data_IF_434133284338
#
_entry.id   IF_434133284338
#
_cell.length_a   1.000
_cell.length_b   1.000
_cell.length_c   1.000
_cell.angle_alpha   90.00
_cell.angle_beta   90.00
_cell.angle_gamma   90.00
#
_symmetry.space_group_name_H-M   'P 1'
#
loop_
_entity.id
_entity.type
_entity.pdbx_description
1 polymer ?
#
# COMPACT_ATOMS: atom_id res chain seq x y z
N UNK A 1 37.93 22.76 20.02
CA UNK A 1 36.77 23.23 20.36
C UNK A 1 35.56 22.46 20.09
N UNK A 2 34.49 22.58 19.66
CA UNK A 2 33.42 21.84 19.03
C UNK A 2 32.66 22.86 18.16
N UNK A 3 32.23 23.04 16.99
CA UNK A 3 32.12 23.56 15.80
C UNK A 3 30.37 23.74 16.01
N UNK A 4 29.71 24.97 15.97
CA UNK A 4 28.02 24.53 15.71
C UNK A 4 27.74 25.66 14.77
N UNK A 5 27.33 24.85 13.98
CA UNK A 5 26.44 25.44 12.95
C UNK A 5 25.34 26.05 13.45
N UNK A 6 25.15 27.49 13.03
CA UNK A 6 23.96 28.34 13.06
C UNK A 6 22.87 29.05 11.87
N UNK A 7 21.94 28.74 12.03
CA UNK A 7 20.44 29.94 11.26
C UNK A 7 20.37 30.43 12.52
N UNK A 8 20.52 32.03 11.77
CA UNK A 8 20.34 33.29 12.58
C UNK A 8 19.56 34.54 11.52
N UNK A 9 18.30 35.10 12.06
CA UNK A 9 17.93 36.58 11.98
C UNK A 9 18.71 37.35 12.15
N UNK A 10 18.85 38.49 10.93
CA UNK A 10 19.10 39.59 11.42
C UNK A 10 17.90 40.93 11.35
N UNK A 11 18.12 41.90 12.09
CA UNK A 11 16.58 42.76 12.96
C UNK A 11 16.43 43.15 11.58
N UNK A 12 16.87 43.17 10.04
CA UNK A 12 16.00 43.92 8.93
C UNK A 12 15.48 41.90 8.34
N UNK A 13 15.57 41.15 8.72
CA UNK A 13 14.48 39.83 8.78
C UNK A 13 15.27 38.85 7.63
N UNK A 14 16.39 39.50 7.15
CA UNK A 14 17.36 38.67 6.39
C UNK A 14 17.92 37.14 7.57
N UNK A 15 17.99 36.05 6.63
CA UNK A 15 18.78 35.17 7.52
C UNK A 15 20.05 34.86 7.01
N UNK A 16 20.79 34.66 7.74
CA UNK A 16 22.21 33.93 7.72
C UNK A 16 22.54 32.71 8.30
N UNK A 17 23.46 32.18 7.60
CA UNK A 17 23.85 30.68 7.73
C UNK A 17 25.38 30.79 7.98
N UNK A 18 25.75 30.19 9.15
CA UNK A 18 26.83 30.02 9.97
C UNK A 18 28.03 29.53 10.19
N UNK A 19 29.21 29.05 10.72
CA UNK A 19 29.69 28.02 11.79
C UNK A 19 30.49 28.96 12.67
N UNK A 20 30.24 28.77 13.37
CA UNK A 20 31.44 29.24 15.23
C UNK A 20 31.64 28.57 16.67
N UNK A 21 32.37 28.43 16.76
CA UNK A 21 33.83 27.55 17.47
C UNK A 21 33.06 28.51 19.38
N UNK A 22 32.47 27.30 19.45
CA UNK A 22 32.29 27.11 21.11
C UNK A 22 32.38 25.88 21.65
N UNK A 23 32.09 26.23 23.17
CA UNK A 23 32.41 24.94 24.25
C UNK A 23 31.11 24.65 24.48
N UNK A 24 30.16 25.38 24.47
CA UNK A 24 28.64 24.55 25.11
C UNK A 24 27.79 25.55 24.19
N UNK A 25 26.81 25.20 24.15
CA UNK A 25 25.46 25.39 23.16
C UNK A 25 25.25 26.90 23.42
N UNK A 26 25.20 27.03 24.98
CA UNK A 26 24.25 27.80 25.78
C UNK A 26 24.78 29.05 25.56
N UNK A 27 26.39 29.09 25.33
CA UNK A 27 27.68 29.95 25.71
C UNK A 27 27.44 30.56 24.08
N UNK A 28 27.24 29.55 23.23
CA UNK A 28 26.73 30.33 21.52
C UNK A 28 25.96 31.15 21.43
N UNK A 29 24.61 30.47 21.43
CA UNK A 29 23.80 31.25 22.00
C UNK A 29 23.13 32.62 22.01
N UNK A 30 24.37 32.21 23.42
CA UNK A 30 24.08 34.03 24.32
C UNK A 30 25.05 35.38 23.52
N UNK A 31 26.19 34.24 22.94
CA UNK A 31 27.32 35.52 22.31
C UNK A 31 26.29 36.11 20.56
N UNK A 32 25.40 34.67 20.13
CA UNK A 32 25.11 35.25 18.71
C UNK A 32 23.64 36.47 19.06
N UNK A 33 22.72 36.14 20.14
CA UNK A 33 21.95 36.80 20.73
C UNK A 33 22.14 38.53 21.34
N UNK A 34 23.88 38.36 21.53
CA UNK A 34 24.42 39.43 21.97
C UNK A 34 24.69 40.22 21.12
N UNK A 35 25.12 39.94 20.20
CA UNK A 35 24.97 40.72 18.87
C UNK A 35 23.68 41.09 17.69
N UNK A 36 22.69 41.27 18.85
CA UNK A 36 21.12 41.42 17.90
C UNK A 36 20.96 40.01 16.83
N UNK A 37 21.30 39.37 16.95
CA UNK A 37 20.88 38.56 15.87
C UNK A 37 19.89 37.19 16.52
N UNK A 38 18.67 36.74 16.22
CA UNK A 38 17.93 36.10 16.45
C UNK A 38 18.31 34.61 16.31
N UNK A 39 18.95 33.86 17.13
CA UNK A 39 19.16 32.45 16.58
C UNK A 39 17.76 31.29 16.66
N UNK A 40 17.43 30.74 15.34
CA UNK A 40 16.11 29.65 15.46
C UNK A 40 16.51 28.45 14.84
N UNK A 41 18.22 28.35 14.47
CA UNK A 41 18.40 26.78 14.89
C UNK A 41 20.21 26.79 15.23
N UNK A 42 20.55 26.12 15.92
CA UNK A 42 22.26 26.36 16.48
C UNK A 42 22.22 24.61 16.90
N UNK A 43 23.14 23.86 15.91
CA UNK A 43 23.29 22.72 16.41
C UNK A 43 25.14 22.08 16.23
N UNK A 44 25.59 21.02 16.90
CA UNK A 44 26.71 21.47 17.12
C UNK A 44 27.51 20.28 16.18
N UNK A 45 28.67 20.44 15.51
CA UNK A 45 28.95 19.38 14.39
C UNK A 45 29.60 18.56 14.66
N UNK A 46 28.99 17.30 14.60
CA UNK A 46 29.53 16.36 15.42
C UNK A 46 29.78 15.39 16.25
N UNK A 47 28.67 15.63 17.17
CA UNK A 47 28.42 14.63 17.87
C UNK A 47 27.25 13.71 17.09
N UNK A 48 27.68 12.71 17.02
CA UNK A 48 27.13 11.89 15.96
C UNK A 48 26.45 11.12 17.64
N UNK A 49 25.31 11.50 17.67
CA UNK A 49 24.49 11.50 18.96
C UNK A 49 23.20 10.18 18.43
N UNK A 50 23.76 8.58 18.24
CA UNK A 50 22.40 7.97 18.68
C UNK A 50 21.56 8.10 19.67
N UNK A 51 20.43 8.64 18.97
CA UNK A 51 19.51 9.33 19.43
C UNK A 51 18.19 8.46 18.46
N UNK A 52 17.74 7.36 19.53
CA UNK A 52 16.56 7.11 18.88
C UNK A 52 15.55 7.79 18.82
N UNK A 53 15.28 9.19 18.11
CA UNK A 53 14.83 9.76 17.96
C UNK A 53 13.72 9.65 16.53
N UNK A 54 12.74 9.39 15.86
CA UNK A 54 11.37 9.07 14.76
C UNK A 54 11.79 10.52 14.33
N UNK A 55 12.76 11.21 13.51
CA UNK A 55 12.62 11.59 12.60
C UNK A 55 12.35 10.87 11.24
N UNK A 56 11.60 10.80 11.11
CA UNK A 56 11.39 9.69 9.56
C UNK A 56 12.33 10.77 8.50
N UNK A 57 13.20 10.49 7.81
CA UNK A 57 13.19 11.41 6.54
C UNK A 57 12.08 11.16 5.63
N UNK A 58 11.73 12.24 5.20
CA UNK A 58 10.16 12.46 4.04
C UNK A 58 11.33 12.87 3.11
N UNK A 59 11.90 11.62 2.78
CA UNK A 59 11.95 10.75 1.11
C UNK A 59 10.90 9.42 1.45
N UNK A 60 9.82 10.09 1.26
CA UNK A 60 8.64 9.35 1.08
C UNK A 60 8.24 9.07 -0.43
N UNK A 61 8.06 7.88 -0.57
CA UNK A 61 7.24 7.68 -2.39
C UNK A 61 5.87 8.50 -2.35
N UNK A 62 5.76 9.63 -3.32
CA UNK A 62 4.69 10.50 -3.28
C UNK A 62 3.52 9.52 -3.20
N UNK A 63 2.16 9.95 -2.51
CA UNK A 63 1.05 8.88 -2.52
C UNK A 63 0.65 9.22 -3.76
N UNK A 64 -0.41 8.49 -4.24
CA UNK A 64 -0.91 7.89 -5.80
C UNK A 64 -1.69 8.75 -5.91
N UNK A 65 -2.46 9.46 -4.97
CA UNK A 65 -3.66 10.59 -5.57
C UNK A 65 -2.69 11.90 -5.68
N UNK A 66 -2.09 12.09 -4.72
CA UNK A 66 -1.13 13.50 -5.54
C UNK A 66 -0.37 13.20 -6.77
N UNK A 67 0.04 11.86 -6.72
CA UNK A 67 0.63 11.91 -8.19
C UNK A 67 -0.62 11.72 -9.26
N UNK A 68 -1.41 11.60 -8.79
CA UNK A 68 -2.94 11.54 -9.97
C UNK A 68 -3.03 13.18 -10.23
N UNK A 69 -2.90 14.01 -9.09
CA UNK A 69 -3.45 15.47 -9.51
C UNK A 69 -2.20 15.77 -9.88
N UNK A 70 -0.90 15.89 -10.02
CA UNK A 70 0.43 16.26 -10.17
C UNK A 70 0.06 16.12 -12.08
N UNK A 71 -0.46 14.42 -12.17
CA UNK A 71 -0.33 14.22 -14.01
C UNK A 71 -2.01 15.12 -14.32
N UNK A 72 -2.62 15.29 -13.79
CA UNK A 72 -3.55 16.15 -14.20
C UNK A 72 -3.20 17.47 -14.57
N UNK A 73 -2.97 18.25 -13.36
CA UNK A 73 -1.96 19.60 -13.69
C UNK A 73 -1.25 19.74 -15.02
N UNK A 74 -0.45 18.51 -15.30
CA UNK A 74 0.69 18.71 -16.40
C UNK A 74 -0.27 18.22 -17.59
N UNK A 75 -0.84 17.87 -17.45
CA UNK A 75 -1.85 17.35 -19.13
C UNK A 75 -2.38 18.73 -18.99
N UNK A 76 -3.40 19.28 -17.62
CA UNK A 76 -3.69 20.98 -18.07
C UNK A 76 -3.12 21.68 -18.72
N UNK A 77 -1.88 21.82 -18.38
CA UNK A 77 -0.93 22.98 -18.49
C UNK A 77 0.21 22.24 -20.20
N UNK A 78 0.07 21.31 -20.03
CA UNK A 78 0.46 20.82 -21.56
C UNK A 78 -0.44 20.95 -22.61
N UNK A 79 -1.40 20.80 -22.61
CA UNK A 79 -3.42 20.91 -22.83
C UNK A 79 -3.00 22.53 -23.81
N UNK A 80 -2.96 23.29 -22.36
CA UNK A 80 -2.88 24.73 -22.77
C UNK A 80 -1.54 25.51 -23.83
N UNK A 81 -0.72 24.61 -24.08
CA UNK A 81 0.43 24.98 -24.67
C UNK A 81 1.53 25.52 -24.22
N UNK A 82 1.76 25.94 -22.71
CA UNK A 82 2.88 26.67 -22.11
C UNK A 82 4.10 26.12 -22.50
N UNK A 83 4.81 26.74 -22.49
CA UNK A 83 6.44 25.99 -22.80
C UNK A 83 6.93 25.39 -21.55
N UNK A 84 7.97 24.55 -21.58
CA UNK A 84 8.19 23.16 -20.85
C UNK A 84 8.36 23.43 -19.78
N UNK A 85 9.67 24.44 -19.60
CA UNK A 85 10.25 25.25 -18.66
C UNK A 85 9.22 25.65 -17.61
N UNK A 86 8.15 26.54 -18.80
CA UNK A 86 6.61 26.96 -17.43
C UNK A 86 6.14 26.34 -16.73
N UNK A 87 5.90 25.07 -17.65
CA UNK A 87 4.76 24.06 -17.18
C UNK A 87 5.79 23.69 -15.95
N UNK A 88 7.20 22.65 -15.66
CA UNK A 88 7.91 22.43 -14.34
C UNK A 88 7.89 23.61 -13.60
N UNK A 89 8.18 24.77 -13.61
CA UNK A 89 8.09 25.61 -13.04
C UNK A 89 6.85 25.83 -11.92
N UNK A 90 5.26 25.46 -12.84
CA UNK A 90 4.06 25.59 -12.25
C UNK A 90 3.92 24.41 -11.23
N UNK A 91 4.21 23.22 -11.53
CA UNK A 91 4.73 22.09 -11.20
C UNK A 91 5.36 22.19 -9.53
N UNK A 92 6.22 22.41 -9.74
CA UNK A 92 7.13 22.86 -8.88
C UNK A 92 6.78 23.48 -7.82
N UNK A 93 5.99 24.63 -7.95
CA UNK A 93 5.19 25.97 -6.93
C UNK A 93 4.05 25.12 -6.16
N UNK A 94 3.48 24.08 -7.22
CA UNK A 94 2.25 23.51 -6.26
C UNK A 94 2.25 22.29 -6.29
N UNK A 95 4.02 21.55 -5.57
CA UNK A 95 3.95 20.34 -5.08
C UNK A 95 3.97 20.50 -3.86
N UNK A 96 3.34 19.89 -3.06
CA UNK A 96 3.04 19.82 -1.47
C UNK A 96 4.31 18.74 -0.71
N UNK A 97 4.26 17.93 -1.24
CA UNK A 97 5.82 17.24 -0.71
C UNK A 97 6.76 17.62 -1.26
N UNK A 98 7.86 18.13 0.13
CA UNK A 98 8.92 18.41 -0.15
C UNK A 98 10.30 17.62 -0.91
N UNK A 99 10.10 16.24 -0.85
CA UNK A 99 11.12 15.37 -1.38
C UNK A 99 10.60 15.40 -3.03
N UNK A 100 9.48 15.69 -3.70
CA UNK A 100 9.47 15.59 -4.79
C UNK A 100 9.04 16.36 -5.19
N UNK A 101 9.24 17.93 -4.82
CA UNK A 101 9.75 18.91 -5.08
C UNK A 101 11.14 19.33 -5.50
N UNK A 102 11.95 18.96 -4.71
CA UNK A 102 13.39 19.05 -5.19
C UNK A 102 13.65 18.39 -6.13
N UNK A 103 13.00 16.66 -6.26
CA UNK A 103 13.13 15.83 -7.77
C UNK A 103 12.67 17.08 -8.85
N UNK A 104 11.70 17.94 -8.73
CA UNK A 104 10.96 18.35 -9.99
C UNK A 104 12.12 19.38 -10.53
N UNK A 105 12.61 19.87 -9.38
CA UNK A 105 13.45 20.84 -9.34
C UNK A 105 14.77 20.39 -10.27
N UNK A 106 15.43 19.28 -10.14
CA UNK A 106 16.38 18.65 -10.29
C UNK A 106 15.83 18.52 -11.85
N UNK A 107 15.08 17.50 -12.26
CA UNK A 107 14.09 17.20 -13.47
C UNK A 107 14.23 18.81 -14.41
N UNK A 108 13.68 19.76 -13.99
CA UNK A 108 13.90 21.20 -14.71
C UNK A 108 15.13 21.55 -14.75
N UNK A 109 15.82 21.18 -14.23
CA UNK A 109 17.40 21.59 -14.15
C UNK A 109 17.75 20.87 -15.19
N UNK A 110 18.06 19.71 -15.47
CA UNK A 110 18.57 18.54 -16.21
C UNK A 110 17.08 19.15 -17.77
N UNK A 111 16.65 19.53 -17.56
CA UNK A 111 15.59 19.76 -19.36
C UNK A 111 15.87 20.95 -19.48
N UNK A 112 16.13 22.33 -18.82
CA UNK A 112 16.80 23.32 -19.26
C UNK A 112 18.32 23.19 -19.83
N UNK A 113 19.18 22.09 -19.02
CA UNK A 113 20.41 21.53 -19.77
C UNK A 113 19.73 20.69 -21.07
N UNK A 114 19.13 20.96 -21.56
CA UNK A 114 18.56 19.80 -23.11
C UNK A 114 18.73 18.43 -22.89
N UNK A 115 18.57 17.46 -21.86
CA UNK A 115 17.65 16.22 -21.38
C UNK A 115 16.55 16.12 -22.03
N UNK A 116 16.29 15.06 -22.39
CA UNK A 116 14.47 15.20 -22.58
C UNK A 116 13.58 14.86 -21.33
N UNK A 117 12.52 15.14 -21.05
CA UNK A 117 11.85 15.13 -20.28
C UNK A 117 11.54 13.27 -19.40
N UNK A 118 12.20 12.39 -20.06
CA UNK A 118 11.67 10.89 -19.64
C UNK A 118 13.32 10.73 -18.95
N UNK A 119 14.24 11.13 -19.77
CA UNK A 119 15.94 10.84 -19.19
C UNK A 119 15.79 11.64 -18.17
N UNK A 120 15.53 12.50 -17.93
CA UNK A 120 15.05 14.04 -16.24
C UNK A 120 14.96 12.65 -15.39
N UNK A 121 13.47 12.49 -15.40
CA UNK A 121 12.54 11.81 -14.71
C UNK A 121 13.46 10.38 -14.34
N UNK A 122 14.10 9.56 -15.29
CA UNK A 122 14.57 8.49 -14.82
C UNK A 122 15.31 8.51 -13.90
N UNK A 123 16.08 9.75 -13.55
CA UNK A 123 16.88 9.53 -12.26
C UNK A 123 16.41 9.92 -11.27
N UNK A 124 14.99 9.79 -11.02
CA UNK A 124 14.39 9.92 -9.91
C UNK A 124 13.37 8.99 -9.69
N UNK A 125 13.93 7.14 -9.82
CA UNK A 125 13.22 5.92 -9.66
C UNK A 125 12.62 6.29 -8.40
N UNK A 126 12.62 6.58 -7.18
CA UNK A 126 11.62 6.82 -6.09
C UNK A 126 10.23 7.87 -6.38
N UNK A 127 10.64 8.12 -7.11
CA UNK A 127 8.59 8.98 -7.50
C UNK A 127 8.49 8.37 -8.82
N UNK A 128 9.11 8.59 -10.13
CA UNK A 128 8.82 8.15 -11.26
C UNK A 128 8.83 6.50 -11.40
N UNK A 129 7.97 5.92 -11.39
CA UNK A 129 7.96 4.56 -12.20
C UNK A 129 8.46 4.06 -13.27
N UNK A 130 8.95 3.23 -13.41
CA UNK A 130 9.53 2.84 -14.94
C UNK A 130 8.25 2.50 -16.29
N UNK A 131 7.21 2.78 -16.04
CA UNK A 131 5.88 2.61 -17.22
C UNK A 131 5.71 4.43 -17.03
N UNK A 132 5.81 5.11 -16.06
CA UNK A 132 5.56 6.32 -15.88
C UNK A 132 7.01 7.39 -16.80
N UNK A 133 7.94 6.80 -16.94
CA UNK A 133 9.07 7.08 -17.85
C UNK A 133 8.94 6.49 -19.44
N UNK A 134 8.49 5.35 -19.20
CA UNK A 134 8.40 4.39 -20.58
C UNK A 134 6.81 5.42 -21.62
N UNK A 135 5.75 5.89 -20.34
CA UNK A 135 4.62 6.68 -20.87
C UNK A 135 4.96 8.13 -21.56
N UNK A 136 5.99 9.10 -20.96
CA UNK A 136 6.74 10.14 -21.48
C UNK A 136 7.28 10.09 -21.97
N UNK A 137 8.19 8.90 -21.98
CA UNK A 137 9.02 8.92 -23.84
C UNK A 137 8.33 8.56 -24.85
N UNK A 138 6.75 7.68 -24.59
CA UNK A 138 6.06 7.44 -25.70
C UNK A 138 5.64 9.05 -26.37
N UNK A 139 5.19 9.90 -25.43
CA UNK A 139 4.64 11.05 -25.56
C UNK A 139 5.62 12.05 -26.28
N UNK A 140 6.78 12.09 -25.92
CA UNK A 140 8.07 12.74 -26.25
C UNK A 140 7.78 12.46 -27.51
N UNK A 141 7.77 11.26 -27.95
CA UNK A 141 8.72 10.32 -29.55
C UNK A 141 7.71 10.69 -30.57
N UNK A 142 6.40 10.41 -29.93
CA UNK A 142 5.43 10.80 -30.74
C UNK A 142 4.81 12.50 -30.75
N UNK A 143 5.15 13.03 -30.08
CA UNK A 143 5.27 14.40 -29.95
C UNK A 143 3.26 14.38 -29.14
N UNK A 144 2.70 13.40 -28.90
CA UNK A 144 1.15 13.66 -29.02
C UNK A 144 1.61 13.48 -26.99
N UNK A 145 2.09 14.05 -26.12
CA UNK A 145 2.24 14.39 -24.70
C UNK A 145 0.68 13.93 -24.07
N UNK A 146 -0.12 14.77 -24.77
CA UNK A 146 -1.26 14.69 -24.00
C UNK A 146 -2.19 13.99 -23.90
N UNK A 147 -2.37 12.93 -25.31
CA UNK A 147 -3.02 11.77 -24.93
C UNK A 147 -2.53 10.67 -24.54
N UNK A 148 -1.15 10.71 -24.68
CA UNK A 148 -0.57 9.60 -23.34
C UNK A 148 -0.43 9.83 -22.01
N UNK A 149 -0.56 11.15 -21.48
CA UNK A 149 -0.98 11.36 -19.99
C UNK A 149 -2.11 10.90 -19.91
N UNK A 150 -3.00 11.73 -21.00
CA UNK A 150 -4.94 11.33 -20.90
C UNK A 150 -4.85 9.50 -20.31
N UNK A 151 -4.37 9.12 -21.25
CA UNK A 151 -4.24 7.53 -20.87
C UNK A 151 -3.98 6.90 -19.74
N UNK A 152 -2.41 7.92 -18.99
CA UNK A 152 -1.92 7.34 -17.64
C UNK A 152 -3.06 7.60 -16.63
N UNK A 153 -3.65 8.97 -16.72
CA UNK A 153 -4.32 9.20 -15.85
C UNK A 153 -5.04 8.32 -15.73
N UNK A 154 -6.28 7.79 -17.06
CA UNK A 154 -7.33 6.87 -17.01
C UNK A 154 -6.35 5.82 -15.74
N UNK A 155 -5.47 5.25 -16.31
CA UNK A 155 -4.68 4.39 -15.41
C UNK A 155 -4.70 4.23 -14.22
N UNK A 156 -4.01 5.40 -13.56
CA UNK A 156 -4.02 5.99 -11.99
C UNK A 156 -5.22 6.26 -11.64
N UNK A 157 -6.21 6.67 -12.01
CA UNK A 157 -8.01 6.59 -11.64
C UNK A 157 -8.22 5.14 -11.34
N UNK A 158 -8.54 4.31 -12.45
CA UNK A 158 -8.75 2.72 -12.20
C UNK A 158 -7.86 2.09 -11.19
N UNK A 159 -6.47 2.27 -10.66
CA UNK A 159 -5.75 1.84 -9.55
C UNK A 159 -6.20 2.50 -8.65
N UNK A 160 -6.26 3.55 -8.27
CA UNK A 160 -6.35 4.07 -6.91
C UNK A 160 -8.08 4.16 -6.72
N UNK A 161 -8.99 3.65 -7.45
CA UNK A 161 -10.41 2.93 -7.26
C UNK A 161 -10.38 1.63 -7.14
N UNK A 162 -9.33 0.71 -7.44
CA UNK A 162 -9.22 -0.63 -7.35
C UNK A 162 -8.99 -0.82 -5.98
N UNK A 163 -7.89 0.18 -5.66
CA UNK A 163 -7.04 -0.07 -4.12
C UNK A 163 -8.17 0.49 -3.27
N UNK A 164 -8.94 0.98 -3.21
CA UNK A 164 -10.20 2.01 -2.33
C UNK A 164 -11.39 1.20 -2.27
N UNK A 165 -11.94 -0.07 -3.33
CA UNK A 165 -13.11 -0.49 -3.29
C UNK A 165 -12.35 -2.01 -2.43
N UNK A 166 -10.92 -2.09 -2.89
CA UNK A 166 -10.49 -3.51 -1.86
C UNK A 166 -10.47 -3.10 -0.54
N UNK A 167 -10.10 -1.71 -0.02
CA UNK A 167 -9.91 -1.45 1.13
C UNK A 167 -10.97 -1.04 2.14
N UNK A 168 -11.94 -0.72 1.16
CA UNK A 168 -13.76 -0.81 1.57
C UNK A 168 -13.98 -1.55 2.57
N UNK A 169 -13.83 -3.00 0.93
CA UNK A 169 -14.41 -4.06 1.28
C UNK A 169 -14.16 -4.79 2.01
N UNK A 170 -12.56 -4.46 2.72
CA UNK A 170 -12.04 -5.45 3.66
C UNK A 170 -12.14 -4.52 5.39
N UNK A 171 -12.57 -2.97 5.18
CA UNK A 171 -12.75 -2.34 6.43
C UNK A 171 -13.89 -2.61 6.65
N UNK A 172 -14.86 -2.46 6.42
CA UNK A 172 -16.38 -2.97 7.51
C UNK A 172 -16.05 -4.34 8.44
N UNK A 173 -15.89 -5.61 7.48
CA UNK A 173 -15.48 -7.29 8.05
C UNK A 173 -14.61 -7.20 9.35
N UNK A 174 -13.80 -5.79 8.84
CA UNK A 174 -12.32 -5.86 9.95
C UNK A 174 -13.15 -5.10 11.49
N UNK A 175 -13.91 -3.89 11.03
CA UNK A 175 -14.49 -3.53 12.28
C UNK A 175 -15.57 -4.71 12.89
N UNK A 176 -16.40 -4.88 12.22
CA UNK A 176 -17.56 -6.01 13.20
C UNK A 176 -16.50 -7.03 13.62
N UNK A 177 -15.40 -7.86 13.30
CA UNK A 177 -14.71 -8.44 13.69
C UNK A 177 -14.10 -7.78 15.35
N UNK A 178 -13.34 -6.53 15.41
CA UNK A 178 -12.96 -5.76 16.38
C UNK A 178 -14.50 -5.96 17.60
N UNK A 179 -15.27 -5.51 17.28
CA UNK A 179 -16.49 -4.94 18.10
C UNK A 179 -16.73 -6.34 18.46
N UNK A 180 -16.92 -7.52 17.60
CA UNK A 180 -16.98 -8.87 18.04
C UNK A 180 -15.78 -9.41 19.53
N UNK A 181 -14.52 -8.75 18.87
CA UNK A 181 -13.80 -9.54 19.84
C UNK A 181 -13.96 -8.80 21.13
N UNK A 182 -14.35 -7.52 21.05
CA UNK A 182 -14.15 -6.41 22.05
C UNK A 182 -15.44 -6.44 22.99
N UNK A 183 -16.94 -7.23 22.72
CA UNK A 183 -17.98 -7.53 23.17
C UNK A 183 -17.81 -8.82 23.87
N UNK A 184 -17.23 -10.24 22.90
CA UNK A 184 -17.20 -11.55 23.69
C UNK A 184 -15.58 -10.66 24.67
N UNK A 185 -14.69 -10.13 24.46
CA UNK A 185 -13.99 -10.09 25.65
C UNK A 185 -14.21 -9.10 26.80
N UNK A 186 -15.13 -8.54 26.39
CA UNK A 186 -16.02 -8.07 27.53
C UNK A 186 -16.76 -8.83 28.80
N UNK A 187 -17.51 -10.04 27.89
CA UNK A 187 -18.38 -10.57 28.42
C UNK A 187 -17.62 -11.87 29.14
N UNK A 188 -16.63 -12.31 28.58
CA UNK A 188 -15.19 -13.28 29.48
C UNK A 188 -14.79 -12.53 30.40
N UNK A 189 -14.21 -11.54 30.50
CA UNK A 189 -13.78 -10.92 31.33
C UNK A 189 -14.15 -10.24 32.85
N UNK A 190 -15.29 -9.64 32.60
CA UNK A 190 -16.44 -9.24 33.14
C UNK A 190 -17.54 -9.50 33.72
N UNK A 191 -17.82 -9.79 32.37
CA UNK A 191 -19.55 -10.67 32.97
C UNK A 191 -19.57 -11.99 33.51
N UNK A 192 -18.97 -12.84 32.77
CA UNK A 192 -18.76 -14.23 33.13
C UNK A 192 -18.51 -14.40 34.45
N UNK A 193 -17.34 -13.90 35.17
CA UNK A 193 -16.92 -14.23 36.62
C UNK A 193 -17.84 -13.77 37.50
N UNK A 194 -18.18 -11.90 37.29
CA UNK A 194 -19.17 -11.62 38.24
C UNK A 194 -20.36 -12.75 38.48
N UNK A 195 -21.00 -13.39 37.63
CA UNK A 195 -21.79 -14.32 37.29
C UNK A 195 -20.91 -15.47 38.65
N UNK A 196 -20.27 -15.95 37.98
CA UNK A 196 -19.57 -17.23 39.00
C UNK A 196 -19.53 -16.68 40.08
N UNK A 197 -18.53 -15.77 40.86
CA UNK A 197 -18.80 -15.37 41.78
C UNK A 197 -20.08 -15.55 43.14
N UNK A 198 -21.26 -14.98 42.02
CA UNK A 198 -22.67 -15.09 42.93
C UNK A 198 -23.20 -16.29 42.95
N UNK A 199 -22.75 -17.51 41.81
CA UNK A 199 -23.34 -18.75 41.91
C UNK A 199 -22.25 -19.67 42.78
N UNK A 200 -20.98 -19.32 43.01
CA UNK A 200 -19.98 -20.22 44.22
C UNK A 200 -20.48 -20.29 45.54
N UNK A 201 -21.29 -18.84 45.58
CA UNK A 201 -22.37 -18.85 47.20
C UNK A 201 -23.41 -20.01 47.14
N UNK A 202 -23.83 -20.39 45.93
CA UNK A 202 -24.80 -21.19 46.49
C UNK A 202 -24.02 -22.55 45.89
N UNK A 203 -24.49 -23.25 46.78
CA UNK A 203 -23.80 -24.58 47.18
C UNK A 203 -24.23 -25.65 45.94
N UNK A 204 -24.09 -25.67 44.84
CA UNK A 204 -24.58 -26.58 43.48
C UNK A 204 -23.42 -26.41 42.58
N UNK A 205 -22.65 -28.05 42.10
CA UNK A 205 -21.83 -27.45 41.43
C UNK A 205 -22.51 -26.74 40.29
N UNK A 206 -21.45 -25.98 39.36
CA UNK A 206 -22.07 -25.73 38.24
C UNK A 206 -22.48 -26.24 36.71
N UNK A 207 -23.15 -26.13 36.11
CA UNK A 207 -23.33 -26.81 34.70
C UNK A 207 -22.71 -27.37 34.29
N UNK A 208 -22.01 -28.28 33.35
CA UNK A 208 -21.83 -28.58 32.76
C UNK A 208 -20.84 -28.11 31.39
N UNK A 209 -21.57 -27.54 30.95
CA UNK A 209 -21.87 -26.18 29.92
C UNK A 209 -21.22 -24.91 30.19
N UNK A 210 -21.59 -24.54 31.60
CA UNK A 210 -20.90 -23.20 31.92
C UNK A 210 -19.82 -23.29 32.65
N UNK A 211 -19.16 -25.05 33.27
CA UNK A 211 -18.05 -25.13 33.68
C UNK A 211 -16.50 -25.35 32.26
N UNK A 212 -17.26 -25.86 31.15
CA UNK A 212 -16.53 -25.70 29.90
C UNK A 212 -15.88 -24.51 29.57
N UNK A 213 -16.90 -23.83 29.44
CA UNK A 213 -16.69 -22.24 29.04
C UNK A 213 -15.94 -21.80 30.30
N UNK A 214 -15.89 -21.93 31.40
CA UNK A 214 -15.03 -20.96 32.84
C UNK A 214 -13.53 -21.61 32.00
N UNK A 215 -13.86 -23.13 31.99
CA UNK A 215 -12.20 -23.47 31.72
C UNK A 215 -11.46 -23.06 30.88
N UNK A 216 -12.26 -22.95 29.21
CA UNK A 216 -11.62 -21.95 28.70
C UNK A 216 -11.40 -20.87 28.64
N UNK A 217 -11.92 -20.03 29.58
CA UNK A 217 -12.25 -18.49 29.57
C UNK A 217 -10.92 -18.70 31.03
N UNK A 218 -10.67 -19.41 31.93
CA UNK A 218 -9.80 -19.24 32.98
C UNK A 218 -8.17 -19.33 33.07
N UNK A 219 -8.68 -21.04 31.72
CA UNK A 219 -7.45 -21.74 31.25
C UNK A 219 -6.79 -20.12 29.97
N UNK A 220 -7.76 -19.87 29.61
CA UNK A 220 -7.08 -18.89 28.09
C UNK A 220 -7.23 -16.96 28.83
N UNK A 221 -7.13 -16.96 30.35
CA UNK A 221 -6.12 -16.05 30.89
C UNK A 221 -4.98 -16.07 31.61
N UNK A 222 -4.79 -17.88 32.00
CA UNK A 222 -3.14 -18.04 31.88
C UNK A 222 -2.84 -18.05 30.78
N UNK A 223 -3.06 -18.13 29.87
CA UNK A 223 -2.91 -18.53 28.27
C UNK A 223 -2.79 -17.16 27.54
N UNK A 224 -3.57 -16.33 27.92
CA UNK A 224 -3.72 -14.77 27.23
C UNK A 224 -2.34 -14.34 26.92
N UNK A 225 -1.65 -13.91 28.11
CA UNK A 225 -0.16 -13.28 28.29
C UNK A 225 0.70 -14.46 27.13
N UNK A 226 1.16 -15.69 27.08
CA UNK A 226 1.54 -16.49 26.69
C UNK A 226 1.60 -16.64 24.96
N UNK A 227 0.01 -16.41 24.42
CA UNK A 227 -0.28 -16.17 23.11
C UNK A 227 -0.30 -15.05 22.79
N UNK A 228 -0.69 -14.51 23.32
CA UNK A 228 -0.38 -12.26 23.20
C UNK A 228 1.45 -12.36 22.74
N UNK A 229 2.42 -13.10 23.37
CA UNK A 229 3.76 -13.16 23.51
C UNK A 229 4.40 -13.79 21.93
N UNK A 230 3.47 -15.22 22.13
CA UNK A 230 3.70 -15.76 20.73
C UNK A 230 3.48 -15.30 19.90
N UNK A 231 2.25 -14.69 19.85
CA UNK A 231 1.28 -13.74 18.61
C UNK A 231 2.45 -12.91 17.88
N UNK A 232 2.79 -11.87 19.14
CA UNK A 232 3.87 -11.05 18.87
C UNK A 232 4.98 -11.31 18.54
N UNK A 233 5.81 -12.36 19.14
CA UNK A 233 6.96 -13.12 18.77
C UNK A 233 6.49 -13.61 16.93
N UNK A 234 5.13 -14.36 16.50
CA UNK A 234 5.45 -14.60 15.22
C UNK A 234 5.21 -13.75 14.78
N UNK A 235 4.51 -12.58 14.93
CA UNK A 235 4.42 -11.31 14.17
C UNK A 235 5.45 -10.34 13.73
N UNK A 236 6.70 -10.71 14.88
CA UNK A 236 8.06 -9.79 14.60
C UNK A 236 8.79 -11.00 13.73
N UNK A 237 8.61 -12.32 14.20
CA UNK A 237 9.49 -12.69 13.48
C UNK A 237 9.19 -13.14 11.91
N UNK A 238 7.34 -13.18 11.73
CA UNK A 238 6.86 -12.96 10.26
C UNK A 238 7.59 -11.70 9.76
N UNK A 239 7.62 -10.56 10.15
CA UNK A 239 8.12 -9.13 9.77
C UNK A 239 9.49 -9.33 9.28
N UNK A 240 10.39 -9.92 10.30
CA UNK A 240 11.26 -10.08 9.63
C UNK A 240 11.89 -10.94 8.54
N UNK A 241 10.69 -12.06 8.59
CA UNK A 241 11.01 -13.07 7.40
C UNK A 241 10.53 -12.49 6.24
N UNK A 242 8.79 -11.10 6.29
CA UNK A 242 8.83 -10.10 5.45
C UNK A 242 9.99 -9.37 5.04
N UNK A 243 11.12 -9.02 5.38
CA UNK A 243 12.38 -8.22 5.18
C UNK A 243 13.01 -8.89 4.13
N UNK A 244 13.36 -9.95 3.85
CA UNK A 244 13.96 -11.32 3.52
C UNK A 244 13.03 -10.99 1.61
N UNK A 245 13.94 -11.36 0.88
CA UNK A 245 13.75 -11.66 -0.51
C UNK A 245 12.78 -12.89 -1.08
N UNK A 246 13.44 -13.95 -0.14
CA UNK A 246 12.66 -15.17 0.00
C UNK A 246 10.80 -15.01 0.59
N UNK A 247 11.33 -14.52 1.89
CA UNK A 247 10.31 -14.46 2.63
C UNK A 247 8.82 -13.25 1.81
N UNK A 248 9.68 -12.38 1.25
CA UNK A 248 8.59 -11.84 0.39
C UNK A 248 7.37 -12.48 -0.73
N UNK A 249 8.18 -13.21 -1.22
CA UNK A 249 8.75 -14.44 -2.66
C UNK A 249 6.92 -15.54 -1.65
N UNK A 250 7.33 -16.02 -0.71
CA UNK A 250 6.56 -17.13 -0.33
C UNK A 250 4.96 -16.57 0.48
N UNK A 251 5.42 -14.82 0.46
CA UNK A 251 4.20 -14.24 1.37
C UNK A 251 3.22 -14.21 0.29
N UNK A 252 3.67 -13.62 -0.78
CA UNK A 252 2.97 -13.38 -2.24
C UNK A 252 2.94 -14.18 -2.83
N UNK A 253 3.41 -15.73 -2.74
CA UNK A 253 2.69 -16.74 -3.12
C UNK A 253 1.60 -17.15 -2.40
N UNK A 254 1.57 -17.74 -0.98
CA UNK A 254 0.53 -17.95 -0.19
C UNK A 254 -0.31 -16.79 -0.48
N UNK A 255 -0.48 -15.79 -0.49
CA UNK A 255 -1.62 -14.83 -1.21
C UNK A 255 -2.55 -15.10 -2.15
N UNK A 256 -2.06 -15.78 -2.99
CA UNK A 256 -2.08 -16.10 -4.35
C UNK A 256 -3.30 -17.30 -4.04
N UNK A 257 -3.12 -18.26 -2.95
CA UNK A 257 -3.56 -19.86 -2.73
C UNK A 257 -4.64 -19.94 -2.05
N UNK A 258 -5.03 -18.31 -1.55
CA UNK A 258 -6.35 -18.27 -0.23
C UNK A 258 -7.15 -18.71 -1.08
N UNK A 259 -8.29 -19.38 -0.71
CA UNK A 259 -9.34 -20.03 -1.69
C UNK A 259 -10.45 -18.94 -1.93
N UNK A 260 -10.49 -17.64 -1.05
CA UNK A 260 -11.53 -16.45 -1.34
C UNK A 260 -10.64 -15.35 -2.08
N UNK A 261 -9.55 -15.04 -1.21
CA UNK A 261 -9.02 -13.74 -1.90
C UNK A 261 -8.03 -14.12 -3.32
N UNK A 262 -7.23 -15.11 -3.00
CA UNK A 262 -6.43 -15.66 -3.89
C UNK A 262 -6.89 -15.73 -5.44
N UNK A 263 -7.97 -15.83 -6.14
CA UNK A 263 -8.60 -15.97 -6.77
C UNK A 263 -8.92 -13.90 -7.90
N UNK A 264 -9.32 -13.29 -6.36
CA UNK A 264 -9.47 -11.63 -6.24
C UNK A 264 -7.91 -11.17 -7.09
N UNK A 265 -7.21 -11.45 -6.40
CA UNK A 265 -5.36 -11.37 -6.57
C UNK A 265 -5.31 -11.69 -7.83
N UNK A 266 -5.51 -12.98 -7.98
CA UNK A 266 -5.05 -12.95 -9.82
C UNK A 266 -5.97 -12.15 -10.76
N UNK A 267 -7.16 -12.54 -10.60
CA UNK A 267 -7.50 -11.12 -11.36
C UNK A 267 -7.39 -9.87 -11.34
N UNK A 268 -6.99 -8.91 -10.28
CA UNK A 268 -6.68 -8.08 -10.20
C UNK A 268 -5.04 -8.15 -10.86
N UNK A 269 -4.19 -8.85 -10.84
CA UNK A 269 -3.19 -8.91 -11.21
C UNK A 269 -3.06 -8.90 -12.48
N UNK A 270 -4.35 -9.71 -13.55
CA UNK A 270 -4.65 -10.18 -14.76
C UNK A 270 -4.57 -8.68 -15.38
N UNK A 271 -6.02 -8.02 -14.12
CA UNK A 271 -6.46 -7.07 -14.90
C UNK A 271 -5.13 -5.71 -15.36
N UNK A 272 -4.33 -5.54 -14.27
CA UNK A 272 -2.74 -4.65 -14.00
C UNK A 272 -2.69 -4.62 -14.97
N UNK A 273 -1.79 -6.45 -15.47
CA UNK A 273 -1.03 -6.51 -16.61
C UNK A 273 -1.59 -6.47 -18.10
N UNK A 274 -3.33 -6.94 -18.14
CA UNK A 274 -3.13 -6.29 -19.59
C UNK A 274 -4.01 -4.96 -19.65
N UNK A 275 -4.10 -4.10 -18.86
CA UNK A 275 -4.14 -2.57 -19.07
C UNK A 275 -2.81 -1.42 -19.25
N UNK A 276 -1.88 -2.69 -18.64
CA UNK A 276 -0.80 -1.60 -18.86
C UNK A 276 -0.04 -2.18 -19.96
N UNK A 277 -0.19 -3.45 -20.28
CA UNK A 277 0.17 -3.91 -21.69
C UNK A 277 -0.19 -3.19 -23.05
N UNK A 278 -1.54 -3.65 -23.02
CA UNK A 278 -2.40 -2.89 -23.80
C UNK A 278 -2.09 -1.27 -24.30
N UNK A 279 -2.14 -0.47 -22.92
CA UNK A 279 -1.82 0.75 -22.89
C UNK A 279 -0.34 1.33 -23.26
N UNK A 280 0.52 0.48 -23.44
CA UNK A 280 2.31 0.74 -23.55
C UNK A 280 2.34 0.25 -25.18
N UNK A 281 1.54 -1.01 -25.37
CA UNK A 281 1.60 -1.20 -27.35
C UNK A 281 0.49 -0.58 -27.31
N UNK A 282 -0.41 0.31 -27.55
CA UNK A 282 -0.70 1.22 -28.30
C UNK A 282 -0.26 2.65 -28.08
N UNK A 283 0.49 2.60 -27.66
CA UNK A 283 1.36 3.80 -28.17
C UNK A 283 2.77 3.49 -28.76
N UNK A 284 2.83 2.51 -29.60
CA UNK A 284 3.69 1.38 -30.49
C UNK A 284 5.40 0.84 -29.86
N UNK A 285 5.38 0.93 -28.62
CA UNK A 285 6.20 -0.04 -28.21
C UNK A 285 6.54 -1.09 -28.18
N UNK A 286 7.53 -1.78 -28.71
CA UNK A 286 7.83 -3.04 -29.04
C UNK A 286 7.47 -4.07 -27.82
N UNK A 287 6.78 -4.94 -28.15
CA UNK A 287 5.80 -6.39 -27.47
C UNK A 287 6.56 -6.88 -25.75
N UNK A 288 8.50 -6.55 -26.47
CA UNK A 288 9.16 -7.51 -25.53
C UNK A 288 9.69 -6.12 -24.64
N UNK A 289 9.63 -5.33 -25.13
CA UNK A 289 10.00 -4.12 -24.07
C UNK A 289 8.80 -3.75 -22.92
N UNK A 290 7.66 -3.38 -24.06
CA UNK A 290 5.91 -3.18 -23.24
C UNK A 290 5.69 -4.17 -21.93
N UNK A 291 6.03 -5.47 -22.08
CA UNK A 291 6.03 -6.53 -21.66
C UNK A 291 6.65 -6.37 -20.25
N UNK A 292 8.31 -6.00 -20.30
CA UNK A 292 9.44 -5.52 -19.51
C UNK A 292 8.37 -4.37 -18.75
N UNK A 293 8.51 -3.45 -18.99
CA UNK A 293 7.78 -2.24 -18.44
C UNK A 293 6.57 -2.68 -17.68
N UNK A 294 5.36 -3.27 -18.13
CA UNK A 294 4.30 -3.78 -17.75
C UNK A 294 4.39 -4.92 -16.25
N UNK A 295 5.45 -5.26 -16.30
CA UNK A 295 6.01 -6.21 -15.45
C UNK A 295 6.10 -5.15 -14.26
N UNK A 296 6.73 -3.95 -14.14
CA UNK A 296 6.81 -3.17 -13.34
C UNK A 296 5.69 -2.85 -12.52
N UNK A 297 4.14 -2.64 -13.41
CA UNK A 297 3.28 -2.60 -12.46
C UNK A 297 2.50 -3.32 -11.64
N UNK A 298 3.67 -4.62 -11.94
CA UNK A 298 3.17 -5.61 -10.69
C UNK A 298 3.25 -5.57 -9.36
N UNK A 299 2.45 -5.66 -8.28
CA UNK A 299 2.65 -5.42 -7.18
C UNK A 299 2.98 -7.00 -6.36
N UNK A 300 2.59 -7.83 -6.91
CA UNK A 300 3.15 -8.87 -6.53
C UNK A 300 4.51 -9.42 -7.00
N UNK A 301 5.13 -10.13 -6.47
CA UNK A 301 6.65 -10.55 -6.96
C UNK A 301 6.72 -12.08 -7.30
N UNK A 302 5.88 -12.70 -6.94
CA UNK A 302 5.95 -13.89 -7.59
C UNK A 302 5.04 -13.61 -8.94
N UNK A 303 4.33 -13.32 -9.35
CA UNK A 303 3.75 -12.62 -10.37
C UNK A 303 4.76 -11.85 -11.34
N UNK A 304 5.24 -11.10 -10.92
CA UNK A 304 5.98 -10.39 -11.68
C UNK A 304 7.58 -10.72 -11.67
N UNK A 305 8.13 -12.02 -10.99
CA UNK A 305 9.16 -13.04 -11.60
C UNK A 305 8.15 -13.83 -12.50
N UNK A 306 7.20 -14.76 -12.65
CA UNK A 306 6.83 -15.09 -13.47
C UNK A 306 6.89 -14.56 -15.22
N UNK A 307 6.09 -13.28 -14.83
CA UNK A 307 6.29 -12.42 -16.00
C UNK A 307 7.79 -12.05 -16.58
N UNK A 308 8.68 -12.10 -15.85
CA UNK A 308 10.09 -11.96 -16.14
C UNK A 308 10.77 -12.99 -17.01
N UNK A 309 10.24 -14.34 -16.57
CA UNK A 309 10.38 -15.38 -17.37
C UNK A 309 9.76 -15.17 -18.78
N UNK A 310 8.24 -15.15 -18.64
CA UNK A 310 7.69 -14.61 -19.95
C UNK A 310 8.43 -13.71 -21.07
N UNK A 311 9.14 -12.83 -21.01
CA UNK A 311 10.16 -11.74 -21.60
C UNK A 311 11.10 -12.10 -22.01
N UNK A 312 11.95 -13.36 -21.51
CA UNK A 312 12.44 -14.23 -21.82
C UNK A 312 12.59 -15.24 -22.82
N UNK A 313 11.57 -16.00 -22.49
CA UNK A 313 10.87 -16.64 -23.62
C UNK A 313 10.60 -16.58 -24.96
N UNK A 314 9.61 -14.89 -24.49
CA UNK A 314 9.73 -14.26 -26.04
C UNK A 314 10.71 -14.05 -26.71
N UNK A 315 11.88 -13.37 -26.09
CA UNK A 315 12.95 -13.10 -26.44
C UNK A 315 13.40 -14.29 -27.11
N UNK A 316 13.17 -15.60 -27.20
CA UNK A 316 13.81 -16.73 -27.59
C UNK A 316 12.87 -17.57 -28.86
N UNK A 317 11.51 -16.64 -28.88
CA UNK A 317 11.30 -16.82 -30.18
C UNK A 317 9.57 -17.22 -29.70
N UNK A 318 9.08 -17.69 -28.24
CA UNK A 318 7.83 -17.86 -27.54
C UNK A 318 6.72 -17.33 -28.00
N UNK A 319 5.64 -17.49 -28.24
CA UNK A 319 4.03 -17.21 -28.46
C UNK A 319 4.66 -16.02 -26.67
N UNK A 320 3.30 -15.24 -27.28
CA UNK A 320 3.33 -14.33 -25.26
C UNK A 320 2.23 -15.54 -24.52
N UNK A 321 1.03 -15.65 -25.59
CA UNK A 321 0.45 -16.99 -24.71
C UNK A 321 0.42 -18.01 -23.42
N UNK A 322 2.17 -18.80 -24.80
CA UNK A 322 2.35 -19.63 -24.15
C UNK A 322 3.53 -19.38 -23.26
N UNK A 323 4.27 -18.04 -23.10
CA UNK A 323 5.14 -17.89 -22.38
C UNK A 323 4.04 -16.98 -21.14
N UNK A 324 3.28 -16.82 -21.11
CA UNK A 324 2.27 -16.05 -20.03
C UNK A 324 1.45 -17.04 -19.25
N UNK A 325 1.46 -18.58 -19.60
CA UNK A 325 0.72 -19.95 -19.25
C UNK A 325 1.29 -20.76 -18.85
N UNK A 326 3.04 -20.38 -18.91
CA UNK A 326 3.86 -21.22 -18.01
C UNK A 326 3.76 -20.83 -16.71
N UNK A 327 3.84 -19.98 -15.71
CA UNK A 327 3.82 -19.57 -14.25
C UNK A 327 2.31 -20.40 -13.51
N UNK A 328 1.30 -20.32 -14.14
CA UNK A 328 0.08 -20.63 -14.07
C UNK A 328 -0.55 -20.31 -13.16
N UNK A 329 -0.45 -19.23 -13.53
CA UNK A 329 -0.86 -17.44 -12.50
C UNK A 329 -2.61 -17.06 -13.21
N UNK A 330 -2.13 -17.07 -14.78
CA UNK A 330 -3.18 -16.32 -15.24
C UNK A 330 -4.37 -17.24 -15.87
N UNK A 331 -5.79 -16.15 -15.60
CA UNK A 331 -6.68 -17.17 -15.98
C UNK A 331 -6.87 -17.63 -17.43
N UNK A 332 -7.09 -18.89 -17.80
CA UNK A 332 -7.15 -19.76 -18.89
C UNK A 332 -7.55 -19.18 -19.94
N UNK A 333 -8.90 -18.41 -20.21
CA UNK A 333 -9.47 -17.37 -20.75
C UNK A 333 -8.74 -16.41 -21.19
N UNK A 334 -8.10 -15.78 -20.32
CA UNK A 334 -7.24 -14.86 -20.46
C UNK A 334 -6.15 -15.06 -21.24
N UNK A 335 -5.18 -16.01 -21.03
CA UNK A 335 -4.23 -16.84 -21.96
C UNK A 335 -4.73 -16.93 -23.66
N UNK A 336 -6.08 -17.35 -23.66
CA UNK A 336 -6.52 -17.95 -24.66
C UNK A 336 -7.14 -16.92 -25.59
N UNK A 337 -7.38 -15.75 -24.98
CA UNK A 337 -7.34 -14.36 -25.87
C UNK A 337 -6.00 -14.15 -26.16
N UNK A 338 -5.52 -14.08 -25.46
CA UNK A 338 -4.19 -13.17 -26.25
C UNK A 338 -3.27 -13.86 -27.07
N UNK A 339 -3.57 -15.18 -26.95
CA UNK A 339 -3.39 -16.37 -28.40
C UNK A 339 -4.32 -15.95 -29.37
N UNK A 340 -5.30 -15.60 -29.46
CA UNK A 340 -6.27 -15.31 -30.72
C UNK A 340 -5.94 -13.40 -31.20
N UNK A 341 -5.73 -13.27 -29.78
CA UNK A 341 -4.60 -11.72 -30.85
C UNK A 341 -3.61 -11.50 -31.31
N UNK A 342 -2.49 -12.26 -30.72
CA UNK A 342 -1.73 -12.46 -31.42
C UNK A 342 -1.36 -13.48 -32.96
N UNK A 343 -2.17 -14.40 -33.08
CA UNK A 343 -2.38 -14.78 -34.35
C UNK A 343 -3.44 -14.07 -35.38
N UNK A 344 -4.22 -13.34 -34.64
CA UNK A 344 -4.71 -12.33 -35.58
C UNK A 344 -3.97 -10.92 -36.03
N UNK A 345 -3.22 -10.86 -34.93
CA UNK A 345 -2.61 -9.41 -35.11
C UNK A 345 -3.09 -8.02 -34.67
N UNK A 346 -4.80 -8.45 -33.68
CA UNK A 346 -5.11 -7.84 -32.99
C UNK A 346 -4.88 -7.20 -31.16
N UNK A 347 -3.66 -7.82 -31.24
CA UNK A 347 -3.43 -8.00 -29.75
C UNK A 347 -3.43 -6.84 -28.67
N UNK A 348 -3.27 -5.75 -28.80
CA UNK A 348 -3.98 -4.29 -28.27
C UNK A 348 -4.96 -4.53 -27.94
N UNK A 349 -6.31 -4.71 -28.79
CA UNK A 349 -7.79 -4.90 -28.70
C UNK A 349 -8.12 -6.05 -27.87
N UNK A 350 -7.57 -7.36 -27.76
CA UNK A 350 -7.79 -8.43 -27.08
C UNK A 350 -7.12 -8.10 -25.27
N UNK A 351 -6.28 -7.36 -25.62
CA UNK A 351 -5.66 -6.96 -23.97
C UNK A 351 -6.29 -6.07 -23.45
N UNK A 352 -7.01 -5.10 -24.33
CA UNK A 352 -8.31 -4.51 -24.01
C UNK A 352 -9.58 -5.27 -23.70
N UNK A 353 -10.06 -5.86 -24.08
CA UNK A 353 -11.13 -6.58 -24.12
C UNK A 353 -10.95 -7.56 -22.41
N UNK A 354 -9.56 -8.57 -22.68
CA UNK A 354 -9.72 -9.21 -21.19
C UNK A 354 -9.61 -8.27 -20.26
N UNK A 355 -9.03 -6.98 -19.80
CA UNK A 355 -8.86 -5.94 -19.10
C UNK A 355 -10.22 -5.84 -18.29
N UNK A 356 -11.09 -5.43 -19.32
CA UNK A 356 -12.67 -5.31 -19.20
C UNK A 356 -13.36 -5.90 -18.67
N UNK A 357 -13.29 -7.38 -19.03
CA UNK A 357 -13.69 -8.32 -18.44
C UNK A 357 -13.38 -8.91 -17.01
N UNK A 358 -11.85 -8.83 -17.30
CA UNK A 358 -12.00 -9.09 -15.70
C UNK A 358 -11.63 -8.24 -14.70
N UNK A 359 -12.26 -6.97 -15.40
CA UNK A 359 -12.42 -5.61 -14.26
C UNK A 359 -13.91 -5.75 -13.68
N UNK A 360 -14.75 -6.03 -14.55
CA UNK A 360 -16.47 -6.35 -14.67
C UNK A 360 -16.77 -7.62 -13.63
N UNK A 361 -15.75 -8.84 -13.75
CA UNK A 361 -15.79 -10.15 -13.04
C UNK A 361 -14.97 -9.90 -11.67
N UNK A 362 -13.96 -8.93 -11.04
CA UNK A 362 -13.91 -8.60 -9.88
C UNK A 362 -14.39 -7.69 -9.34
N UNK A 363 -15.48 -6.89 -10.09
CA UNK A 363 -15.61 -5.66 -9.32
C UNK A 363 -17.76 -6.45 -9.14
N UNK A 364 -17.42 -7.59 -10.01
CA UNK A 364 -18.94 -8.46 -9.21
C UNK A 364 -18.66 -9.47 -8.27
N UNK A 365 -17.25 -10.16 -7.94
CA UNK A 365 -16.75 -10.67 -7.06
C UNK A 365 -17.11 -9.70 -5.72
N UNK A 366 -16.47 -8.87 -5.31
CA UNK A 366 -15.96 -7.80 -4.71
C UNK A 366 -17.49 -7.11 -3.95
N UNK A 367 -18.32 -6.86 -5.29
CA UNK A 367 -19.38 -6.81 -4.15
C UNK A 367 -20.31 -7.80 -3.97
N UNK A 368 -20.13 -9.20 -4.45
CA UNK A 368 -20.91 -10.51 -3.93
C UNK A 368 -20.28 -10.66 -2.08
N UNK A 369 -18.79 -10.80 -2.32
CA UNK A 369 -18.29 -10.45 -1.45
C UNK A 369 -18.52 -9.88 -0.15
N UNK A 370 -18.79 -8.67 -0.44
CA UNK A 370 -18.97 -7.70 0.64
C UNK A 370 -20.80 -7.85 0.89
N UNK A 371 -21.65 -7.93 0.10
CA UNK A 371 -23.27 -8.61 0.71
C UNK A 371 -23.44 -9.73 1.30
N UNK A 372 -22.17 -10.54 1.24
CA UNK A 372 -22.47 -11.84 2.14
C UNK A 372 -21.63 -11.97 3.03
N UNK A 373 -20.82 -11.36 3.33
CA UNK A 373 -19.99 -10.99 4.66
C UNK A 373 -20.57 -10.91 5.90
N UNK A 374 -21.50 -9.44 5.71
CA UNK A 374 -22.12 -8.56 6.73
C UNK A 374 -23.29 -9.89 7.33
N UNK A 375 -24.17 -10.73 6.44
CA UNK A 375 -24.99 -11.41 7.41
C UNK A 375 -24.07 -12.42 8.11
N UNK A 376 -23.79 -13.00 7.44
CA UNK A 376 -22.61 -14.12 7.98
C UNK A 376 -21.97 -14.08 9.23
N UNK A 377 -21.33 -12.58 9.07
CA UNK A 377 -20.58 -12.13 10.78
C UNK A 377 -21.79 -11.58 11.65
N UNK A 378 -22.88 -11.06 11.03
CA UNK A 378 -23.87 -10.74 11.91
C UNK A 378 -24.37 -12.38 12.70
N UNK A 379 -24.77 -13.39 12.20
CA UNK A 379 -25.31 -14.63 12.32
C UNK A 379 -24.25 -15.38 13.42
N UNK A 380 -22.56 -15.38 12.64
CA UNK A 380 -22.01 -16.20 13.95
C UNK A 380 -21.91 -15.37 15.23
N UNK A 381 -21.68 -13.84 15.29
CA UNK A 381 -21.61 -13.01 16.45
C UNK A 381 -23.22 -13.18 17.06
N UNK A 382 -24.54 -13.55 16.42
CA UNK A 382 -25.75 -13.80 17.31
C UNK A 382 -25.43 -14.63 18.00
N UNK A 383 -25.02 -15.93 17.02
CA UNK A 383 -25.12 -17.33 17.90
C UNK A 383 -23.91 -17.57 18.74
N UNK A 384 -23.01 -16.61 18.58
CA UNK A 384 -21.56 -17.06 19.73
C UNK A 384 -21.94 -16.13 20.94
N UNK A 385 -22.69 -14.43 21.25
CA UNK A 385 -23.24 -13.28 21.94
C UNK A 385 -24.86 -14.19 22.81
N UNK A 386 -25.02 -15.14 22.14
CA UNK A 386 -26.49 -16.03 22.68
C UNK A 386 -26.00 -17.54 23.13
N UNK A 387 -25.17 -17.77 22.30
CA UNK A 387 -24.66 -19.10 23.60
C UNK A 387 -24.02 -18.54 24.65
N UNK A 388 -23.16 -17.61 24.81
CA UNK A 388 -22.61 -17.20 26.15
C UNK A 388 -23.83 -16.84 26.75
N UNK A 389 -24.87 -16.27 26.19
CA UNK A 389 -25.91 -15.57 26.68
C UNK A 389 -26.82 -16.58 27.65
N UNK A 390 -26.45 -17.58 27.32
CA UNK A 390 -27.80 -19.18 27.21
C UNK A 390 -26.77 -19.76 28.74
N UNK A 391 -25.55 -20.20 28.07
CA UNK A 391 -24.75 -20.47 29.49
C UNK A 391 -24.86 -19.63 30.43
N UNK A 392 -24.99 -18.56 30.14
CA UNK A 392 -25.10 -17.35 32.03
C UNK A 392 -26.35 -17.79 32.24
N UNK A 393 -27.73 -17.79 31.77
CA UNK A 393 -29.23 -18.01 32.27
C UNK A 393 -29.19 -19.88 32.72
N UNK A 394 -28.72 -20.68 32.14
CA UNK A 394 -28.72 -21.90 32.60
C UNK A 394 -28.90 -22.25 33.71
N UNK A 395 -28.18 -21.75 34.92
CA UNK A 395 -28.10 -21.74 36.26
C UNK A 395 -28.86 -21.33 36.89
N UNK A 396 -29.29 -20.24 36.18
CA UNK A 396 -30.54 -19.35 37.04
C UNK A 396 -31.42 -20.22 37.34
N UNK A 397 -32.10 -20.97 36.09
CA UNK A 397 -33.29 -21.67 35.31
C UNK A 397 -33.44 -23.12 36.66
N UNK A 398 -31.96 -23.79 36.91
CA UNK A 398 -32.33 -25.12 37.26
C UNK A 398 -32.37 -24.69 38.82
N UNK A 399 -32.11 -23.12 39.23
CA UNK A 399 -32.36 -23.02 40.68
C UNK A 399 -33.59 -22.82 41.01
N UNK A 400 -34.23 -22.18 40.13
CA UNK A 400 -35.68 -21.64 40.29
C UNK A 400 -36.75 -22.97 40.13
N UNK A 401 -35.98 -23.83 39.05
CA UNK A 401 -37.03 -25.29 39.22
C UNK A 401 -36.12 -26.28 40.26
N UNK A 402 -36.10 -26.01 41.26
CA UNK A 402 -35.40 -27.11 42.62
C UNK A 402 -35.96 -26.35 43.79
N UNK A 403 -36.88 -25.19 43.79
CA UNK A 403 -38.18 -24.93 44.72
C UNK A 403 -38.72 -25.17 44.40
#
# INVERSE_FOLDING_TARGET
>A
MPVFAYRVARPDGSTLDGQIEGEEEHLVRAKLEGQGLLVFRLQRRGAATTSLGVGWPAFGKLPLQEFLVFNQELLALVKAGLPVLRVWDLLIERANHSGFQQALRTVRQDIRGGASASEALAKHPIHFSELYIATIKAGEQSGNLAEVLQRFIAYLKLMIGLRQKVSKALAYPGFLVLVGIAVIGFLLSYVVPTFVSVYAESSKSLPAATQLLLDLVTGGQAYLVPVLVGLAALGLAGRAYYVTPAGRLAVDRLSLSLPVLGPIFVKHYTVQLTRTLATILAGGTPLVDALSIARGALSNRYVSVGVAGAVAEIREGTTLAAALDRPKVFPKLAVEMLSVGEETGSLPTMLHDVAEFYEGDLDLRLTQLTTWIEPVMLLIMGVLVGAIVIVMYLPVFQMAGSV
#
